data_IF_655854367943
#
_entry.id   IF_655854367943
#
_cell.length_a   1.000
_cell.length_b   1.000
_cell.length_c   1.000
_cell.angle_alpha   90.00
_cell.angle_beta   90.00
_cell.angle_gamma   90.00
#
_symmetry.space_group_name_H-M   'P 1'
#
loop_
_entity.id
_entity.type
_entity.pdbx_description
1 polymer ?
#
# COMPACT_ATOMS: atom_id res chain seq x y z
N UNK A 1 -21.01 17.13 5.57
CA UNK A 1 -21.20 18.41 4.24
C UNK A 1 -19.39 18.69 4.45
N UNK A 2 -18.82 18.79 5.76
CA UNK A 2 -17.42 19.13 6.09
C UNK A 2 -16.58 18.41 5.34
N UNK A 3 -16.88 17.23 4.79
CA UNK A 3 -16.11 15.94 3.91
C UNK A 3 -15.96 16.06 2.60
N UNK A 4 -17.54 16.52 2.08
CA UNK A 4 -17.56 16.42 0.88
C UNK A 4 -16.82 17.97 0.55
N UNK A 5 -16.98 18.94 1.03
CA UNK A 5 -16.29 20.66 1.08
C UNK A 5 -15.22 19.92 0.63
N UNK A 6 -14.49 19.26 1.78
CA UNK A 6 -12.85 19.03 1.50
C UNK A 6 -12.43 18.21 0.47
N UNK A 7 -13.46 17.10 0.20
CA UNK A 7 -12.87 16.40 -1.36
C UNK A 7 -13.01 17.20 -2.47
N UNK A 8 -13.92 17.67 -2.92
CA UNK A 8 -14.54 18.77 -3.69
C UNK A 8 -13.34 19.85 -3.81
N UNK A 9 -12.97 20.18 -2.44
CA UNK A 9 -11.57 21.30 -2.53
C UNK A 9 -10.26 20.95 -2.93
N UNK A 10 -10.14 19.69 -2.27
CA UNK A 10 -9.13 19.32 -2.98
C UNK A 10 -8.81 17.92 -4.59
N UNK A 11 -9.96 18.25 -5.00
CA UNK A 11 -10.15 17.66 -5.73
C UNK A 11 -9.56 18.68 -6.87
N UNK A 12 -9.72 20.03 -6.92
CA UNK A 12 -9.38 21.25 -7.60
C UNK A 12 -8.58 22.44 -7.17
N UNK A 13 -7.83 21.44 -6.23
CA UNK A 13 -6.31 22.33 -5.91
C UNK A 13 -5.18 22.22 -7.14
N UNK A 14 -4.44 23.14 -6.88
CA UNK A 14 -3.17 23.54 -7.66
C UNK A 14 -2.31 21.34 -7.56
N UNK A 15 -1.46 21.34 -8.20
CA UNK A 15 -0.79 20.30 -8.41
C UNK A 15 0.39 20.42 -7.51
N UNK A 16 1.07 19.58 -6.35
CA UNK A 16 2.20 19.81 -6.21
C UNK A 16 3.29 19.19 -6.62
N UNK A 17 4.75 19.72 -6.84
CA UNK A 17 5.55 19.13 -7.25
C UNK A 17 5.51 17.63 -7.34
N UNK A 18 5.58 17.16 -6.25
CA UNK A 18 5.49 15.63 -5.88
C UNK A 18 4.32 14.79 -6.35
N UNK A 19 3.10 15.48 -6.73
CA UNK A 19 2.15 14.99 -7.33
C UNK A 19 2.40 14.85 -8.75
N UNK A 20 3.15 16.05 -9.33
CA UNK A 20 4.31 15.81 -11.01
C UNK A 20 4.59 14.75 -10.74
N UNK A 21 5.86 14.54 -10.07
CA UNK A 21 6.71 13.34 -9.87
C UNK A 21 6.06 12.05 -9.96
N UNK A 22 5.15 11.15 -9.25
CA UNK A 22 4.33 10.65 -9.52
C UNK A 22 3.57 10.10 -10.31
N UNK A 23 3.32 11.40 -10.93
CA UNK A 23 2.22 10.91 -12.43
C UNK A 23 3.64 10.69 -13.24
N UNK A 24 4.67 11.46 -13.90
CA UNK A 24 5.42 11.13 -14.22
C UNK A 24 5.89 9.36 -14.11
N UNK A 25 6.43 9.22 -12.84
CA UNK A 25 7.17 7.80 -12.72
C UNK A 25 5.62 6.60 -13.49
N UNK A 26 4.58 7.34 -13.29
CA UNK A 26 3.51 5.94 -13.35
C UNK A 26 3.48 6.21 -14.92
N UNK A 27 3.47 7.25 -15.54
CA UNK A 27 3.29 7.29 -17.29
C UNK A 27 4.25 6.16 -17.92
N UNK A 28 5.41 6.97 -17.45
CA UNK A 28 6.76 6.16 -17.76
C UNK A 28 6.73 5.22 -17.75
N UNK A 29 6.04 4.21 -17.32
CA UNK A 29 6.16 2.70 -16.98
C UNK A 29 5.17 2.21 -17.70
N UNK A 30 3.60 2.89 -17.48
CA UNK A 30 2.37 2.91 -18.64
C UNK A 30 2.81 2.89 -19.54
N UNK A 31 4.04 3.70 -20.36
CA UNK A 31 4.14 4.02 -21.72
C UNK A 31 5.42 3.06 -22.05
N UNK A 32 5.48 2.06 -21.00
CA UNK A 32 6.74 0.74 -21.46
C UNK A 32 8.14 0.94 -20.92
N UNK A 33 8.32 2.13 -20.30
CA UNK A 33 9.67 2.17 -19.49
C UNK A 33 10.07 1.05 -18.92
N UNK A 34 11.14 0.39 -18.60
CA UNK A 34 11.41 -0.42 -18.04
C UNK A 34 12.24 -0.25 -16.38
N UNK A 35 12.02 -0.76 -15.29
CA UNK A 35 12.42 -0.75 -13.73
C UNK A 35 13.71 -1.18 -14.35
N UNK A 36 14.50 0.04 -13.17
CA UNK A 36 15.87 -0.61 -12.80
C UNK A 36 16.84 -0.41 -14.19
N UNK A 37 16.24 -0.25 -15.30
CA UNK A 37 17.04 0.60 -16.54
C UNK A 37 16.66 1.63 -17.29
N UNK A 38 15.49 2.12 -17.16
CA UNK A 38 14.60 3.48 -17.56
C UNK A 38 14.48 4.37 -16.24
N UNK A 39 14.38 3.65 -15.01
CA UNK A 39 13.89 4.54 -14.07
C UNK A 39 14.94 4.33 -12.68
N UNK A 40 15.46 5.47 -12.47
CA UNK A 40 16.35 5.37 -11.55
C UNK A 40 15.98 5.76 -10.02
N UNK A 41 14.71 6.24 -9.94
CA UNK A 41 13.85 6.42 -8.32
C UNK A 41 13.93 5.37 -7.84
N UNK A 42 14.74 5.68 -6.63
CA UNK A 42 13.86 4.58 -4.78
C UNK A 42 12.75 4.22 -4.80
N UNK A 43 12.10 4.37 -5.66
CA UNK A 43 10.27 4.28 -4.88
C UNK A 43 9.91 3.90 -6.56
N UNK A 44 10.70 3.76 -7.41
CA UNK A 44 10.19 3.57 -8.92
C UNK A 44 8.79 2.43 -8.79
N UNK A 45 9.13 1.15 -8.24
CA UNK A 45 8.19 0.15 -8.11
C UNK A 45 7.02 0.51 -7.50
N UNK A 46 6.35 1.70 -6.99
CA UNK A 46 5.63 2.56 -6.44
C UNK A 46 4.68 2.65 -8.28
N UNK A 47 5.34 2.85 -8.58
CA UNK A 47 4.59 3.69 -10.06
C UNK A 47 3.51 2.03 -10.50
N UNK A 48 3.87 0.79 -10.50
CA UNK A 48 3.79 -0.25 -10.93
C UNK A 48 1.87 -0.40 -10.52
N UNK A 49 1.60 0.39 -9.70
CA UNK A 49 0.23 0.67 -8.86
C UNK A 49 -0.51 1.89 -9.95
N UNK A 50 0.21 2.98 -9.92
CA UNK A 50 -0.17 4.52 -10.82
C UNK A 50 -0.56 4.20 -12.09
N UNK A 51 1.00 3.30 -12.67
CA UNK A 51 1.05 3.10 -13.97
C UNK A 51 -0.45 2.08 -14.45
N UNK A 52 -1.30 1.03 -13.80
CA UNK A 52 -2.42 0.74 -13.90
C UNK A 52 -3.74 1.46 -14.61
N UNK A 53 -3.91 2.74 -13.66
CA UNK A 53 -4.81 3.96 -13.52
C UNK A 53 -4.30 4.75 -14.75
N UNK A 54 -2.97 5.01 -15.00
CA UNK A 54 -2.39 5.68 -15.93
C UNK A 54 -3.18 5.08 -17.17
N UNK A 55 -2.48 4.32 -17.42
CA UNK A 55 -2.91 3.19 -18.68
C UNK A 55 -4.02 3.00 -19.37
N UNK A 56 -5.01 3.17 -17.89
CA UNK A 56 -6.39 2.43 -18.21
C UNK A 56 -6.73 3.83 -18.90
N UNK A 57 -6.45 5.26 -18.34
CA UNK A 57 -7.12 6.43 -18.80
C UNK A 57 -6.45 6.65 -19.95
N UNK A 58 -5.58 6.83 -20.56
CA UNK A 58 -4.62 6.99 -21.49
C UNK A 58 -5.59 6.14 -22.71
N UNK A 59 -5.19 4.77 -22.67
CA UNK A 59 -6.31 3.83 -23.52
C UNK A 59 -7.87 4.46 -23.72
N UNK A 60 -8.46 4.98 -22.83
CA UNK A 60 -10.26 5.51 -23.09
C UNK A 60 -10.19 7.22 -23.07
N UNK A 61 -8.99 7.74 -23.15
CA UNK A 61 -9.11 9.01 -24.15
C UNK A 61 -8.21 9.49 -25.42
N UNK A 62 -7.67 8.72 -25.14
CA UNK A 62 -6.30 8.70 -25.99
C UNK A 62 -5.16 10.11 -25.91
N UNK A 63 -5.21 10.58 -24.54
CA UNK A 63 -4.59 11.72 -24.10
C UNK A 63 -3.97 11.90 -22.68
N UNK A 64 -3.46 12.50 -22.36
CA UNK A 64 -3.26 13.00 -20.85
C UNK A 64 -3.75 14.11 -20.19
N UNK A 65 -4.91 14.46 -20.68
CA UNK A 65 -5.66 16.06 -20.59
C UNK A 65 -6.54 15.73 -19.24
N UNK A 66 -6.49 16.09 -18.24
CA UNK A 66 -6.79 16.07 -17.11
C UNK A 66 -6.81 14.59 -16.10
N UNK A 67 -5.68 14.20 -16.19
CA UNK A 67 -5.01 12.75 -16.08
C UNK A 67 -4.93 12.78 -14.14
N UNK A 68 -4.39 14.03 -14.10
CA UNK A 68 -4.55 14.78 -12.83
C UNK A 68 -5.46 14.47 -12.44
N UNK A 69 -6.66 14.94 -12.36
CA UNK A 69 -7.86 15.00 -11.91
C UNK A 69 -8.84 13.66 -11.80
N UNK A 70 -8.12 13.04 -12.79
CA UNK A 70 -8.61 11.33 -12.66
C UNK A 70 -8.36 10.72 -11.78
N UNK A 71 -6.34 10.79 -11.35
CA UNK A 71 -5.98 9.87 -10.06
C UNK A 71 -6.63 10.57 -8.89
N UNK A 72 -6.74 11.56 -8.67
CA UNK A 72 -7.38 12.61 -7.79
C UNK A 72 -8.92 11.88 -6.85
N UNK A 73 -9.52 11.48 -8.38
CA UNK A 73 -11.09 10.76 -8.32
C UNK A 73 -10.90 9.16 -7.90
N UNK A 74 -9.63 8.41 -8.23
CA UNK A 74 -9.35 7.59 -8.38
C UNK A 74 -8.84 7.09 -6.42
N UNK A 75 -8.05 8.28 -5.98
CA UNK A 75 -7.65 8.31 -4.72
C UNK A 75 -8.57 8.66 -3.61
N UNK A 76 -9.33 9.42 -3.49
CA UNK A 76 -10.64 9.17 -2.48
C UNK A 76 -11.35 8.61 -2.71
N UNK A 77 -12.37 7.60 -3.41
CA UNK A 77 -12.72 6.56 -3.11
C UNK A 77 -11.76 5.13 -2.28
N UNK A 78 -10.98 4.88 -2.63
CA UNK A 78 -9.57 4.59 -1.84
C UNK A 78 -9.24 4.60 -0.35
N UNK A 79 -9.09 5.82 0.01
CA UNK A 79 -8.86 6.64 1.49
C UNK A 79 -9.94 5.81 1.74
N UNK A 80 -11.55 6.96 1.66
CA UNK A 80 -12.13 6.42 2.47
C UNK A 80 -12.70 4.91 2.56
N UNK A 81 -12.51 4.08 1.44
CA UNK A 81 -12.86 2.43 1.64
C UNK A 81 -11.42 2.21 2.86
N UNK A 82 -10.69 2.75 3.22
CA UNK A 82 -9.37 1.64 4.07
C UNK A 82 -9.95 2.94 5.47
N UNK A 83 -10.64 4.07 5.47
CA UNK A 83 -11.44 5.07 6.48
C UNK A 83 -12.32 4.16 7.26
N UNK A 84 -13.73 3.44 6.35
CA UNK A 84 -14.17 2.54 6.91
C UNK A 84 -13.93 1.34 7.15
N UNK A 85 -12.53 0.87 6.39
CA UNK A 85 -12.37 -0.50 7.19
C UNK A 85 -11.66 -0.26 8.63
N UNK A 86 -10.75 0.61 8.90
CA UNK A 86 -10.36 1.04 10.02
C UNK A 86 -11.56 0.93 11.10
N UNK A 87 -12.60 2.05 10.87
CA UNK A 87 -13.51 1.90 11.84
C UNK A 87 -14.26 0.63 12.15
N UNK A 88 -14.53 0.03 11.17
CA UNK A 88 -15.26 -1.44 11.41
C UNK A 88 -14.46 -2.51 12.08
N UNK A 89 -12.64 -2.08 11.81
CA UNK A 89 -11.80 -3.03 12.12
C UNK A 89 -11.90 -2.53 14.01
N UNK A 90 -11.90 -1.33 14.23
CA UNK A 90 -11.63 -0.98 15.61
C UNK A 90 -13.04 -1.13 16.49
N UNK A 91 -14.22 -1.21 16.02
CA UNK A 91 -15.76 -1.40 16.34
C UNK A 91 -15.54 -2.97 16.92
N UNK A 92 -14.70 -4.05 15.98
CA UNK A 92 -15.01 -5.19 16.06
C UNK A 92 -14.24 -5.65 17.01
N UNK A 93 -12.73 -5.07 16.80
CA UNK A 93 -11.36 -5.47 17.80
C UNK A 93 -11.36 -4.87 19.44
N UNK A 94 -11.86 -3.55 19.31
CA UNK A 94 -12.15 -2.81 20.56
C UNK A 94 -13.39 -2.40 21.14
N UNK A 95 -14.31 -3.84 21.56
CA UNK A 95 -15.59 -3.28 21.44
C UNK A 95 -16.16 -2.11 22.33
N UNK A 96 -15.15 -1.94 23.26
CA UNK A 96 -15.77 -0.71 24.38
C UNK A 96 -15.12 0.57 24.00
N UNK A 97 -14.21 0.35 22.99
CA UNK A 97 -14.24 1.83 22.37
C UNK A 97 -15.64 2.44 22.39
N UNK A 98 -15.80 4.01 22.70
CA UNK A 98 -17.20 4.77 22.03
C UNK A 98 -16.96 4.63 20.29
N UNK A 99 -18.31 4.86 19.54
CA UNK A 99 -18.35 4.50 18.53
C UNK A 99 -17.98 6.16 17.65
N UNK A 100 -18.41 7.03 18.71
CA UNK A 100 -18.60 8.15 18.34
C UNK A 100 -16.82 8.64 17.94
N UNK A 101 -15.12 8.20 18.98
CA UNK A 101 -14.24 8.38 18.95
C UNK A 101 -13.71 7.22 17.62
N UNK A 102 -14.33 5.97 17.64
CA UNK A 102 -13.97 4.83 16.62
C UNK A 102 -14.40 5.44 14.96
N UNK A 103 -15.63 6.37 14.73
CA UNK A 103 -15.76 7.42 13.53
C UNK A 103 -14.83 8.08 13.37
N UNK A 104 -14.17 8.93 14.88
CA UNK A 104 -13.21 10.25 14.82
C UNK A 104 -12.04 9.67 14.01
N UNK A 105 -11.63 8.66 14.51
CA UNK A 105 -10.12 7.89 14.42
C UNK A 105 -10.43 8.09 12.63
N UNK A 106 -11.23 7.35 11.87
CA UNK A 106 -11.91 6.78 10.82
C UNK A 106 -12.01 7.96 9.75
N UNK A 107 -12.53 9.57 10.46
CA UNK A 107 -12.41 10.68 9.74
C UNK A 107 -11.31 11.23 9.76
N UNK A 108 -10.44 11.66 10.76
CA UNK A 108 -9.10 11.79 10.95
C UNK A 108 -8.52 11.03 9.88
N UNK A 109 -8.17 9.45 9.47
CA UNK A 109 -7.73 9.25 8.76
C UNK A 109 -7.97 9.44 7.07
N UNK A 110 -9.12 9.94 6.79
CA UNK A 110 -9.46 9.94 5.82
C UNK A 110 -9.27 11.52 5.06
N UNK A 111 -8.96 12.63 6.64
CA UNK A 111 -8.41 13.76 5.96
C UNK A 111 -7.31 13.43 5.91
N UNK A 112 -6.49 13.25 6.50
CA UNK A 112 -4.65 12.67 6.82
C UNK A 112 -4.23 12.38 5.60
N UNK A 113 -2.83 12.98 5.00
CA UNK A 113 -2.86 12.64 3.25
C UNK A 113 -0.96 13.52 3.68
N UNK A 114 -0.41 12.28 3.57
CA UNK A 114 1.13 12.90 3.42
C UNK A 114 1.50 13.87 2.11
N UNK A 115 1.80 14.78 2.54
CA UNK A 115 2.61 16.41 2.08
C UNK A 115 1.43 17.08 1.38
N UNK A 116 0.15 16.87 1.45
CA UNK A 116 -1.21 17.33 0.72
C UNK A 116 -1.18 16.50 -0.98
N UNK A 117 -0.59 15.15 -0.52
CA UNK A 117 -0.57 14.99 -2.30
C UNK A 117 -2.07 14.04 -2.08
N UNK A 118 -3.00 13.82 -3.63
CA UNK A 118 -3.83 13.46 -3.64
C UNK A 118 -3.91 12.16 -4.66
N UNK A 119 -2.91 11.88 -5.09
CA UNK A 119 -3.23 11.15 -5.98
C UNK A 119 -2.31 9.49 -5.51
N UNK A 120 -2.76 8.57 -6.06
CA UNK A 120 -1.67 6.81 -5.99
C UNK A 120 -0.66 6.88 -6.12
N UNK A 121 0.32 7.53 -5.09
CA UNK A 121 1.73 7.93 -5.31
C UNK A 121 2.49 7.01 -4.02
N UNK A 122 4.08 7.17 -3.92
CA UNK A 122 4.41 6.41 -3.07
C UNK A 122 3.73 6.34 -1.49
N UNK A 123 3.77 7.61 -1.29
CA UNK A 123 3.83 8.16 -0.52
C UNK A 123 2.50 7.62 0.36
N UNK A 124 1.47 7.30 -0.15
CA UNK A 124 -0.21 7.33 -0.20
C UNK A 124 -0.30 5.85 -0.66
N UNK A 125 0.36 4.91 -1.45
CA UNK A 125 0.51 3.91 -1.02
C UNK A 125 0.88 3.19 0.14
N UNK A 126 2.21 3.55 0.25
CA UNK A 126 2.40 3.09 1.81
C UNK A 126 1.53 3.42 2.80
N UNK A 127 0.81 4.43 2.97
CA UNK A 127 0.23 4.54 4.32
C UNK A 127 -1.55 3.68 3.95
N UNK A 128 -1.72 3.47 3.24
CA UNK A 128 -2.54 2.50 2.95
C UNK A 128 -2.49 0.88 2.86
N UNK A 129 -1.46 0.91 2.84
CA UNK A 129 -0.94 -0.24 2.57
C UNK A 129 -0.21 -1.06 3.56
N UNK A 130 0.13 -0.22 4.39
CA UNK A 130 0.36 -0.71 5.47
C UNK A 130 -0.16 -0.28 6.76
N UNK A 131 -1.02 1.18 6.31
CA UNK A 131 -2.93 0.83 7.43
C UNK A 131 -3.13 -0.65 7.23
N UNK A 132 -3.53 -1.19 5.91
CA UNK A 132 -4.46 -2.08 5.82
C UNK A 132 -4.12 -3.85 6.23
N UNK A 133 -2.39 -3.88 6.39
CA UNK A 133 -1.42 -4.73 6.63
C UNK A 133 -1.78 -4.68 8.32
N UNK A 134 -1.78 -3.54 8.84
CA UNK A 134 -1.82 -3.47 10.54
C UNK A 134 -3.28 -3.82 11.17
N UNK A 135 -4.23 -3.71 10.07
CA UNK A 135 -5.81 -3.36 10.38
C UNK A 135 -6.54 -5.09 10.12
N UNK A 136 -5.45 -6.04 9.20
CA UNK A 136 -5.63 -7.47 9.36
C UNK A 136 -4.88 -7.93 10.22
N UNK A 137 -3.69 -7.86 10.83
CA UNK A 137 -2.90 -8.22 11.70
C UNK A 137 -4.14 -7.87 13.04
N UNK A 138 -4.63 -7.09 13.39
CA UNK A 138 -5.63 -6.45 14.19
C UNK A 138 -6.68 -7.29 14.47
N UNK A 139 -7.36 -7.72 12.83
CA UNK A 139 -8.56 -8.49 13.16
C UNK A 139 -8.34 -10.33 12.96
N UNK A 140 -6.85 -10.56 13.07
CA UNK A 140 -5.96 -12.00 13.46
C UNK A 140 -5.94 -11.58 14.95
N UNK A 141 -5.84 -11.28 15.02
CA UNK A 141 -4.93 -11.54 16.84
C UNK A 141 -6.04 -10.72 17.72
N UNK A 142 -6.98 -9.66 17.35
CA UNK A 142 -7.92 -9.38 18.09
C UNK A 142 -9.28 -9.82 17.87
N UNK A 143 -9.52 -11.69 17.12
CA UNK A 143 -10.49 -12.28 17.44
C UNK A 143 -10.90 -12.77 18.74
N UNK A 144 -12.04 -12.34 19.32
CA UNK A 144 -12.34 -13.61 20.15
C UNK A 144 -14.10 -14.43 20.23
N UNK A 145 -13.72 -15.52 21.08
CA UNK A 145 -15.23 -16.45 20.50
C UNK A 145 -16.28 -15.70 21.40
N UNK A 146 -17.45 -16.63 21.54
CA UNK A 146 -18.80 -16.14 22.18
C UNK A 146 -18.52 -15.66 23.43
N UNK A 147 -18.01 -16.44 24.42
CA UNK A 147 -17.68 -16.11 25.35
C UNK A 147 -16.34 -14.95 25.56
N UNK A 148 -15.65 -14.37 24.57
CA UNK A 148 -14.73 -13.21 24.90
C UNK A 148 -13.12 -13.43 25.42
N UNK A 149 -13.21 -14.77 24.80
CA UNK A 149 -12.25 -15.23 25.03
C UNK A 149 -11.13 -15.41 24.06
N UNK A 150 -9.84 -14.97 24.08
CA UNK A 150 -8.83 -14.85 23.03
C UNK A 150 -8.59 -15.90 22.02
N UNK A 151 -9.25 -15.63 20.55
CA UNK A 151 -9.20 -16.79 20.00
C UNK A 151 -8.58 -16.27 18.62
N UNK A 152 -8.04 -16.98 18.13
CA UNK A 152 -6.70 -16.87 16.24
C UNK A 152 -7.76 -16.56 15.59
N UNK A 153 -8.14 -15.46 14.76
CA UNK A 153 -8.66 -15.09 13.20
C UNK A 153 -8.64 -15.81 12.17
N UNK A 154 -9.28 -15.58 11.65
CA UNK A 154 -9.28 -16.83 9.86
C UNK A 154 -7.76 -16.32 9.27
N UNK A 155 -7.55 -17.54 8.98
CA UNK A 155 -6.04 -17.66 8.42
C UNK A 155 -6.00 -16.02 7.15
N UNK A 156 -7.54 -16.15 6.38
CA UNK A 156 -7.22 -15.05 4.97
C UNK A 156 -6.70 -13.84 5.68
N UNK A 157 -7.21 -13.62 7.13
CA UNK A 157 -6.13 -12.20 7.47
C UNK A 157 -5.09 -12.08 7.38
N UNK A 158 -4.29 -12.95 7.93
CA UNK A 158 -2.68 -13.14 7.62
C UNK A 158 -2.18 -13.31 6.75
N UNK A 159 -3.46 -14.28 5.27
CA UNK A 159 -2.64 -13.83 3.69
C UNK A 159 -2.74 -12.37 3.27
N UNK A 160 -4.13 -11.74 3.73
CA UNK A 160 -4.05 -10.19 3.42
C UNK A 160 -3.06 -9.84 3.99
N UNK A 161 -2.76 -10.08 5.42
CA UNK A 161 -1.83 -9.18 5.61
C UNK A 161 -0.77 -8.88 5.10
N UNK A 162 -0.12 -10.64 4.72
CA UNK A 162 1.33 -10.70 3.78
C UNK A 162 1.07 -9.85 2.22
N UNK A 163 -0.07 -9.76 1.47
CA UNK A 163 -0.73 -9.02 0.35
C UNK A 163 -0.26 -7.66 0.62
N UNK A 164 -0.49 -7.27 1.75
CA UNK A 164 -0.98 -5.62 1.76
C UNK A 164 0.79 -5.60 2.39
N UNK A 165 1.19 -6.38 2.90
CA UNK A 165 2.75 -5.90 3.23
C UNK A 165 3.90 -6.01 2.01
N UNK A 166 3.33 -6.58 0.87
CA UNK A 166 4.23 -6.89 -0.33
C UNK A 166 4.13 -5.87 -0.81
N UNK A 167 2.53 -5.42 -1.59
CA UNK A 167 2.70 -3.66 -1.72
C UNK A 167 2.76 -2.68 -0.99
N UNK A 168 3.18 -2.85 -0.18
CA UNK A 168 3.63 -1.84 0.81
C UNK A 168 5.32 -1.71 0.21
N UNK A 169 5.72 -2.93 0.56
CA UNK A 169 7.76 -2.98 0.11
C UNK A 169 7.56 -2.55 -0.70
N UNK A 170 7.03 -2.81 -1.90
CA UNK A 170 7.05 -2.54 -3.66
C UNK A 170 6.76 -0.73 -3.31
N UNK A 171 5.82 -0.21 -2.80
CA UNK A 171 5.52 1.50 -2.70
C UNK A 171 6.57 2.09 -1.96
N UNK A 172 7.47 1.05 -0.98
CA UNK A 172 7.89 2.07 0.15
C UNK A 172 9.46 0.41 0.30
N UNK A 173 10.13 0.37 -0.18
CA UNK A 173 10.91 -0.63 -0.58
C UNK A 173 11.75 -0.51 1.36
N UNK A 174 11.62 0.40 2.29
CA UNK A 174 12.40 0.24 3.38
C UNK A 174 11.15 -0.73 4.45
N UNK A 175 10.08 -0.95 4.00
CA UNK A 175 9.22 -1.46 4.57
C UNK A 175 9.70 -2.78 4.97
N UNK A 176 11.11 -3.70 4.17
CA UNK A 176 11.16 -5.09 4.71
C UNK A 176 11.83 -4.85 5.67
N UNK A 177 12.04 -3.94 6.59
CA UNK A 177 12.31 -4.29 7.79
C UNK A 177 11.18 -4.13 8.66
N UNK A 178 9.86 -3.22 8.43
CA UNK A 178 8.70 -3.93 8.94
C UNK A 178 8.42 -5.21 8.91
N UNK A 179 8.34 -5.98 7.72
CA UNK A 179 8.58 -7.29 7.30
C UNK A 179 9.19 -8.24 8.06
N UNK A 180 10.21 -8.16 8.36
CA UNK A 180 11.47 -8.85 9.45
C UNK A 180 10.55 -8.87 10.44
N UNK A 181 9.95 -7.41 10.92
CA UNK A 181 9.69 -7.19 12.65
C UNK A 181 8.63 -8.50 12.45
N UNK A 182 7.78 -7.97 12.05
CA UNK A 182 6.30 -8.61 12.11
C UNK A 182 6.60 -10.48 11.67
N UNK A 183 8.10 -10.66 11.14
CA UNK A 183 8.08 -12.56 11.08
C UNK A 183 8.54 -12.97 12.01
N UNK A 184 9.51 -11.64 12.58
CA UNK A 184 10.12 -12.06 14.56
C UNK A 184 8.94 -11.96 15.11
N UNK A 185 7.77 -11.29 15.32
CA UNK A 185 6.78 -11.22 16.36
C UNK A 185 5.94 -13.18 16.23
N UNK A 186 5.77 -13.33 14.56
CA UNK A 186 4.62 -14.41 14.38
C UNK A 186 5.52 -15.79 14.73
N UNK A 187 6.82 -15.44 14.75
CA UNK A 187 7.65 -16.78 15.35
C UNK A 187 7.85 -16.94 16.59
N UNK A 188 8.34 -15.43 17.36
CA UNK A 188 8.29 -15.63 19.05
C UNK A 188 6.66 -15.76 19.11
N UNK A 189 5.33 -15.81 18.77
CA UNK A 189 4.29 -15.68 18.81
C UNK A 189 3.89 -17.45 19.13
N UNK A 190 3.13 -17.42 20.83
CA UNK A 190 2.91 -18.80 21.30
C UNK A 190 1.69 -19.08 20.50
N UNK A 191 1.73 -20.07 19.37
CA UNK A 191 0.38 -20.56 18.56
C UNK A 191 0.68 -21.90 18.64
N UNK A 192 -0.43 -22.76 18.95
CA UNK A 192 -0.23 -24.17 18.08
C UNK A 192 -0.70 -24.23 16.46
N UNK A 193 -1.17 -23.15 16.15
CA UNK A 193 -1.28 -23.16 14.31
C UNK A 193 0.14 -22.38 13.93
N UNK A 194 1.42 -21.95 14.66
CA UNK A 194 2.51 -21.12 14.30
C UNK A 194 2.72 -21.68 12.94
N UNK A 195 2.99 -22.64 12.14
CA UNK A 195 3.78 -23.21 11.03
C UNK A 195 2.49 -22.83 10.03
N UNK A 196 1.26 -22.47 10.37
CA UNK A 196 0.21 -22.16 9.56
C UNK A 196 0.02 -20.76 9.36
N UNK A 197 0.57 -20.16 10.38
CA UNK A 197 0.22 -18.62 10.56
C UNK A 197 1.30 -18.19 9.70
N UNK A 198 2.62 -18.21 9.91
CA UNK A 198 3.70 -18.49 9.02
C UNK A 198 3.44 -18.32 7.61
N UNK A 199 3.14 -19.42 7.45
CA UNK A 199 3.24 -19.69 5.94
C UNK A 199 2.06 -18.47 5.62
N UNK A 200 1.07 -18.83 5.98
CA UNK A 200 -0.15 -17.45 5.67
C UNK A 200 0.23 -16.51 5.33
N UNK A 201 0.84 -15.93 6.15
CA UNK A 201 1.74 -14.12 5.91
C UNK A 201 2.94 -14.41 4.88
N UNK A 202 4.06 -15.17 5.02
CA UNK A 202 4.99 -15.31 4.06
C UNK A 202 4.64 -15.67 2.51
N UNK A 203 3.62 -16.74 2.36
CA UNK A 203 3.66 -17.35 0.88
C UNK A 203 3.48 -15.83 0.19
N UNK A 204 2.27 -15.24 0.58
CA UNK A 204 2.49 -14.16 -0.39
C UNK A 204 3.33 -12.98 -0.66
N UNK A 205 4.01 -12.65 0.10
CA UNK A 205 5.40 -12.11 0.29
C UNK A 205 5.98 -12.66 -0.88
N UNK A 206 6.84 -14.13 -0.71
CA UNK A 206 7.19 -15.01 -1.60
C UNK A 206 6.91 -15.03 -2.99
N UNK A 207 5.92 -15.24 -3.32
CA UNK A 207 5.02 -15.42 -4.46
C UNK A 207 5.45 -14.19 -5.07
N UNK A 208 4.83 -12.87 -4.49
CA UNK A 208 4.94 -11.54 -5.35
C UNK A 208 6.60 -11.36 -5.55
N UNK A 209 7.31 -11.39 -4.72
CA UNK A 209 8.86 -10.88 -5.18
C UNK A 209 9.03 -12.20 -5.94
N UNK A 210 9.01 -13.25 -5.90
CA UNK A 210 9.21 -14.26 -7.34
C UNK A 210 8.75 -13.57 -8.98
N UNK A 211 7.70 -13.34 -8.66
CA UNK A 211 6.99 -12.53 -10.13
C UNK A 211 7.37 -11.33 -10.07
N UNK A 212 7.90 -10.54 -9.31
CA UNK A 212 9.00 -9.59 -9.30
C UNK A 212 9.97 -9.87 -10.04
N UNK A 213 10.69 -10.74 -9.35
CA UNK A 213 12.10 -11.09 -10.13
C UNK A 213 12.08 -11.91 -11.64
N UNK A 214 10.90 -12.59 -11.66
CA UNK A 214 11.04 -12.99 -13.01
C UNK A 214 10.64 -12.05 -13.83
N UNK A 215 9.75 -10.68 -13.44
CA UNK A 215 9.60 -9.84 -14.52
C UNK A 215 10.96 -8.84 -14.59
N UNK A 216 11.51 -8.80 -13.86
CA UNK A 216 12.93 -7.79 -14.05
C UNK A 216 14.11 -9.13 -14.55
N UNK A 217 14.09 -10.02 -14.80
CA UNK A 217 15.29 -11.65 -15.43
C UNK A 217 14.33 -11.33 -16.79
N UNK A 218 13.22 -11.28 -17.34
CA UNK A 218 12.89 -11.31 -18.48
C UNK A 218 13.31 -10.06 -19.39
N UNK A 219 14.25 -8.94 -19.01
CA UNK A 219 14.87 -7.61 -19.46
C UNK A 219 16.21 -7.65 -19.38
N UNK A 220 16.90 -8.01 -17.80
CA UNK A 220 18.10 -7.95 -17.61
C UNK A 220 18.89 -9.24 -16.94
N UNK A 221 19.91 -9.31 -16.78
CA UNK A 221 20.78 -10.41 -15.98
C UNK A 221 20.74 -9.50 -14.50
N UNK A 222 20.93 -10.85 -13.75
CA UNK A 222 21.24 -10.96 -12.28
C UNK A 222 22.30 -9.58 -11.77
N UNK A 223 23.40 -10.04 -12.31
CA UNK A 223 24.79 -8.84 -12.61
C UNK A 223 24.22 -7.54 -12.72
N UNK A 224 23.19 -7.34 -13.76
CA UNK A 224 23.25 -5.83 -14.17
C UNK A 224 22.14 -5.23 -13.25
N UNK A 225 20.77 -6.36 -12.65
CA UNK A 225 20.02 -5.80 -11.46
C UNK A 225 20.92 -5.27 -10.46
N UNK A 226 22.20 -6.36 -9.65
CA UNK A 226 22.42 -5.93 -8.70
C UNK A 226 23.26 -4.53 -9.12
N UNK A 227 24.00 -3.97 -10.02
CA UNK A 227 24.59 -3.12 -10.65
C UNK A 227 24.02 -2.04 -10.49
N UNK A 228 22.39 -1.86 -11.43
CA UNK A 228 21.48 -1.01 -11.08
C UNK A 228 21.10 -0.53 -9.40
N UNK A 229 20.92 -1.49 -8.27
CA UNK A 229 20.39 -1.41 -7.64
C UNK A 229 21.48 -1.06 -6.76
N UNK A 230 22.62 -1.14 -7.03
CA UNK A 230 23.81 -0.35 -6.20
C UNK A 230 23.87 0.79 -6.67
N UNK A 231 23.72 1.48 -7.90
CA UNK A 231 23.81 2.84 -8.35
C UNK A 231 22.55 3.84 -7.60
N UNK A 232 21.42 3.23 -7.33
CA UNK A 232 20.48 3.84 -7.10
C UNK A 232 20.84 3.99 -5.00
N UNK A 233 21.06 3.11 -4.59
CA UNK A 233 21.32 3.19 -3.26
C UNK A 233 22.33 4.29 -3.11
N UNK A 234 23.28 4.18 -4.08
CA UNK A 234 24.38 4.59 -3.84
C UNK A 234 24.43 6.34 -4.36
N UNK A 235 23.48 6.78 -4.38
CA UNK A 235 23.15 7.95 -5.11
C UNK A 235 21.89 8.90 -4.16
N UNK A 236 21.81 7.78 -3.46
CA UNK A 236 21.19 8.15 -1.96
C UNK A 236 21.86 8.73 -0.97
N UNK A 237 22.76 8.10 -0.99
CA UNK A 237 23.63 8.99 0.24
C UNK A 237 24.80 10.27 -0.12
#
# INVERSE_FOLDING_TARGET
LAIIAYTAKNLFIGADTDEGYGIMAGYRLAMGDRLLLEMWEPHQTSAIFTAVFIRLFVMLTGGVNYLNLFLRLVFFPIQAGVSVFLYKTIRRTVPQMDENVAALMGLLYYVTTPKSIFIPEYSNLHNWFFALMVLCLLRYFGAKDSEGRQTAGELRWLVLAGIFMTCDVLAYPSMVLVFLCCLVFLLVHRSEKKWKELCAYVLPCVASAAVMFTYLLSYMTPQKMLEMAGEILGEGS
#
